data_IF_668918669885
#
_entry.id   IF_668918669885
#
_cell.length_a   1.000
_cell.length_b   1.000
_cell.length_c   1.000
_cell.angle_alpha   90.00
_cell.angle_beta   90.00
_cell.angle_gamma   90.00
#
_symmetry.space_group_name_H-M   'P 1'
#
loop_
_entity.id
_entity.type
_entity.pdbx_description
1 polymer ?
#
# COMPACT_ATOMS: atom_id res chain seq x y z
N UNK A 1 27.17 2.99 9.62
CA UNK A 1 26.00 2.18 9.59
C UNK A 1 25.35 2.64 8.57
N UNK A 2 24.70 1.83 8.00
CA UNK A 2 23.93 2.07 7.02
C UNK A 2 22.45 1.78 7.57
N UNK A 3 21.63 2.70 7.49
CA UNK A 3 19.73 3.12 8.57
C UNK A 3 18.97 2.03 7.51
N UNK A 4 19.17 1.73 6.32
CA UNK A 4 18.29 0.89 5.09
C UNK A 4 18.60 -0.58 6.03
N UNK A 5 19.82 -1.09 6.04
CA UNK A 5 20.01 -2.40 6.53
C UNK A 5 18.93 -2.45 8.09
N UNK A 6 18.82 -1.70 8.32
CA UNK A 6 18.49 -1.77 10.08
C UNK A 6 16.81 -2.05 10.08
N UNK A 7 16.01 -1.43 9.07
CA UNK A 7 14.16 -1.45 8.22
C UNK A 7 13.84 -3.19 8.43
N UNK A 8 13.66 -3.75 9.47
CA UNK A 8 13.20 -4.88 9.68
C UNK A 8 11.55 -5.05 9.45
N UNK A 9 10.86 -4.01 9.97
CA UNK A 9 9.26 -3.86 10.18
C UNK A 9 8.91 -3.42 8.57
N UNK A 10 8.28 -3.99 7.92
CA UNK A 10 7.02 -3.91 6.95
C UNK A 10 6.02 -2.48 7.21
N UNK A 11 5.60 -1.37 6.74
CA UNK A 11 4.56 -0.58 7.10
C UNK A 11 3.65 -0.78 7.75
N UNK A 12 2.51 -1.84 7.30
CA UNK A 12 1.42 -2.20 7.97
C UNK A 12 2.12 -2.67 9.41
N UNK A 13 2.67 -3.44 9.84
CA UNK A 13 3.27 -3.88 11.09
C UNK A 13 3.86 -2.80 11.86
N UNK A 14 4.66 -1.82 11.60
CA UNK A 14 5.32 -0.59 11.88
C UNK A 14 3.68 0.27 12.19
N UNK A 15 2.96 0.35 11.86
CA UNK A 15 1.61 1.49 12.07
C UNK A 15 1.17 0.75 12.84
N UNK A 16 0.31 -0.90 12.84
CA UNK A 16 -0.15 -1.48 13.62
C UNK A 16 0.62 -1.41 15.06
N UNK A 17 1.89 -1.08 15.39
CA UNK A 17 2.30 -1.06 16.39
C UNK A 17 2.35 -0.02 17.10
N UNK A 18 2.58 1.30 16.24
CA UNK A 18 2.85 2.26 16.68
C UNK A 18 1.36 3.03 16.92
N UNK A 19 0.24 2.82 16.68
CA UNK A 19 -0.88 3.05 16.37
C UNK A 19 -1.83 2.14 18.08
N UNK A 20 -0.84 0.90 18.26
CA UNK A 20 -0.99 -0.03 19.68
C UNK A 20 -0.54 0.89 20.84
N UNK A 21 0.79 1.24 20.46
CA UNK A 21 1.59 1.98 21.55
C UNK A 21 0.87 3.57 21.84
N UNK A 22 0.24 4.29 21.26
CA UNK A 22 -0.40 5.61 20.63
C UNK A 22 -1.22 5.49 21.86
N UNK A 23 -2.35 4.61 21.07
CA UNK A 23 -3.67 4.49 21.06
C UNK A 23 -3.94 3.70 22.43
N UNK A 24 -3.29 2.67 23.08
CA UNK A 24 -3.44 2.18 23.90
C UNK A 24 -2.44 1.72 25.16
N UNK A 25 -0.73 2.51 24.74
CA UNK A 25 0.08 2.24 25.44
C UNK A 25 0.04 3.63 26.59
N UNK A 26 0.59 4.32 25.60
CA UNK A 26 0.78 5.96 26.32
C UNK A 26 -0.60 6.60 26.38
N UNK A 27 -1.85 6.28 25.95
CA UNK A 27 -3.15 7.20 25.71
C UNK A 27 -3.38 6.86 27.63
N UNK A 28 -3.28 5.36 28.14
CA UNK A 28 -3.49 5.00 29.52
C UNK A 28 -2.26 5.44 30.56
N UNK A 29 -0.75 5.35 30.32
CA UNK A 29 0.01 5.71 31.06
C UNK A 29 -0.39 6.96 31.65
N UNK A 30 0.20 7.07 33.36
CA UNK A 30 -0.14 8.03 33.73
C UNK A 30 0.56 8.89 33.87
N UNK A 31 0.57 10.28 33.87
CA UNK A 31 1.52 11.14 34.00
C UNK A 31 1.91 11.37 35.03
N UNK A 32 3.50 10.75 35.71
CA UNK A 32 3.49 11.49 36.87
C UNK A 32 3.38 12.62 37.60
N UNK A 33 3.69 13.85 37.11
CA UNK A 33 3.18 14.57 38.04
C UNK A 33 1.24 15.15 37.72
N UNK A 34 0.74 14.79 37.37
CA UNK A 34 -0.93 15.69 36.85
C UNK A 34 -1.51 14.14 37.78
N UNK A 35 -1.00 13.24 37.59
CA UNK A 35 -1.34 12.06 38.26
C UNK A 35 -3.42 10.70 37.36
N UNK A 36 -3.14 11.34 36.22
CA UNK A 36 -4.44 11.30 35.24
C UNK A 36 -3.77 10.87 34.01
N UNK A 37 -4.05 9.74 33.19
CA UNK A 37 -4.02 9.27 31.73
C UNK A 37 -4.59 10.96 30.79
N UNK A 38 -3.90 10.64 29.86
CA UNK A 38 -3.78 11.24 28.23
C UNK A 38 -5.82 11.12 27.98
N UNK A 39 -6.11 9.92 28.10
CA UNK A 39 -7.44 9.74 27.64
C UNK A 39 -8.46 9.99 28.79
N UNK A 40 -7.82 9.83 30.29
CA UNK A 40 -8.80 10.38 30.82
C UNK A 40 -9.02 11.91 31.04
N UNK A 41 -8.08 12.74 30.93
CA UNK A 41 -7.68 14.46 30.80
C UNK A 41 -8.59 14.77 29.31
N UNK A 42 -8.84 14.22 28.31
CA UNK A 42 -9.31 14.11 27.42
C UNK A 42 -10.91 14.08 27.91
N UNK A 43 -11.46 12.89 28.27
CA UNK A 43 -12.88 12.73 28.54
C UNK A 43 -13.15 13.51 29.81
N UNK A 44 -12.76 14.12 30.67
CA UNK A 44 -12.85 15.27 31.58
C UNK A 44 -13.03 16.92 31.02
N UNK A 45 -12.26 17.05 29.70
CA UNK A 45 -12.11 17.96 28.80
C UNK A 45 -13.43 18.17 27.83
N UNK A 46 -13.73 16.52 27.35
CA UNK A 46 -14.66 16.86 26.32
C UNK A 46 -15.93 16.52 27.31
N UNK A 47 -16.38 16.25 28.42
CA UNK A 47 -17.80 16.02 28.99
C UNK A 47 -17.60 17.90 30.17
N UNK A 48 -16.56 18.28 30.17
CA UNK A 48 -17.04 19.76 30.96
C UNK A 48 -16.83 20.84 29.49
N UNK A 49 -16.34 20.64 28.14
CA UNK A 49 -16.77 21.67 26.86
C UNK A 49 -17.39 20.70 26.03
N UNK A 50 -18.23 19.89 26.42
CA UNK A 50 -19.15 19.51 24.80
C UNK A 50 -18.59 18.83 23.73
N UNK A 51 -19.39 18.08 22.69
CA UNK A 51 -18.52 17.82 21.63
C UNK A 51 -18.38 18.75 20.58
N UNK A 52 -19.13 19.89 20.59
CA UNK A 52 -18.97 20.86 19.50
C UNK A 52 -19.34 20.82 18.35
N UNK A 53 -20.12 19.73 18.10
CA UNK A 53 -20.64 19.17 16.53
C UNK A 53 -20.26 19.66 15.42
N UNK A 54 -21.14 21.58 15.26
CA UNK A 54 -21.19 22.69 14.78
C UNK A 54 -19.66 23.07 14.36
N UNK A 55 -18.65 22.44 14.70
CA UNK A 55 -17.21 23.01 14.34
C UNK A 55 -16.61 22.05 13.67
N UNK A 56 -16.77 20.60 13.82
CA UNK A 56 -16.71 19.27 13.70
C UNK A 56 -16.33 19.44 11.91
N UNK A 57 -15.19 19.40 11.57
CA UNK A 57 -14.85 19.42 9.89
C UNK A 57 -15.25 17.54 9.91
N UNK A 58 -15.74 16.99 8.87
CA UNK A 58 -15.94 15.83 8.72
C UNK A 58 -15.34 15.13 7.58
N UNK A 59 -14.52 14.12 7.74
CA UNK A 59 -14.40 13.35 6.74
C UNK A 59 -14.77 12.97 5.75
N UNK A 60 -15.57 13.57 4.57
CA UNK A 60 -16.30 12.92 3.72
C UNK A 60 -15.34 13.89 2.23
N UNK A 61 -16.01 13.67 1.32
CA UNK A 61 -15.93 13.67 -0.05
C UNK A 61 -15.23 15.19 -0.36
N UNK A 62 -16.13 16.01 0.57
CA UNK A 62 -15.85 17.62 0.10
C UNK A 62 -14.47 17.68 0.72
N UNK A 63 -14.17 17.58 1.74
CA UNK A 63 -12.68 17.79 2.54
C UNK A 63 -11.67 16.63 2.07
N UNK A 64 -12.15 15.76 1.58
CA UNK A 64 -10.65 14.80 0.86
C UNK A 64 -10.55 15.66 -0.80
N UNK A 65 -11.56 16.38 -1.25
CA UNK A 65 -11.17 16.74 -2.35
C UNK A 65 -10.31 18.83 -2.33
N UNK A 66 -11.17 18.86 -0.72
CA UNK A 66 -10.34 20.06 -0.36
C UNK A 66 -8.11 19.91 -0.77
N UNK A 67 -8.42 18.62 0.45
CA UNK A 67 -6.82 18.25 0.72
C UNK A 67 -5.93 17.89 -0.64
N UNK A 68 -6.49 17.38 -1.78
CA UNK A 68 -6.35 16.77 -2.78
C UNK A 68 -5.12 17.93 -3.41
N UNK A 69 -3.74 17.65 -3.83
CA UNK A 69 -2.93 18.54 -4.58
C UNK A 69 -3.16 19.19 -5.62
N UNK A 70 -2.99 20.31 -6.22
CA UNK A 70 -3.04 20.83 -8.15
C UNK A 70 -1.74 21.09 -8.45
N UNK A 71 -1.88 21.54 -9.72
CA UNK A 71 -0.68 21.53 -10.47
C UNK A 71 -0.57 23.14 -10.24
N UNK A 72 0.95 23.37 -10.50
CA UNK A 72 1.70 24.30 -9.81
C UNK A 72 1.17 26.08 -10.14
N UNK A 73 0.08 25.60 -11.35
CA UNK A 73 -0.66 26.98 -11.48
C UNK A 73 -2.20 27.47 -11.23
N UNK A 74 -2.51 26.33 -10.29
CA UNK A 74 -3.86 25.42 -9.55
C UNK A 74 -4.95 25.20 -10.63
N UNK A 75 -4.27 25.21 -12.32
CA UNK A 75 -5.37 25.24 -13.14
C UNK A 75 -4.93 24.34 -14.67
N UNK A 76 -5.21 24.17 -15.45
CA UNK A 76 -5.35 24.04 -16.34
C UNK A 76 -6.38 23.76 -17.59
N UNK A 77 -5.70 24.57 -18.83
CA UNK A 77 -6.26 25.05 -20.16
C UNK A 77 -7.06 23.67 -20.48
N UNK A 78 -8.51 23.72 -20.75
CA UNK A 78 -9.13 22.40 -21.55
C UNK A 78 -8.96 22.27 -23.10
N UNK A 79 -8.05 21.24 -23.64
CA UNK A 79 -7.97 21.24 -24.64
C UNK A 79 -8.90 20.51 -25.40
N UNK A 80 -9.38 20.83 -26.80
CA UNK A 80 -10.30 20.68 -27.75
C UNK A 80 -9.92 18.86 -27.73
N UNK A 81 -11.56 18.45 -27.85
CA UNK A 81 -11.16 16.91 -27.60
C UNK A 81 -10.29 16.32 -27.05
N UNK A 82 -9.30 16.57 -26.04
CA UNK A 82 -8.53 15.86 -25.55
C UNK A 82 -8.64 15.96 -23.57
N UNK A 83 -9.02 17.34 -22.94
CA UNK A 83 -9.58 17.58 -21.75
C UNK A 83 -8.14 18.41 -21.33
N UNK A 84 -7.97 17.86 -19.84
CA UNK A 84 -7.16 18.87 -18.79
C UNK A 84 -5.56 17.77 -18.90
N UNK A 85 -4.59 18.43 -19.07
CA UNK A 85 -3.28 17.39 -18.96
C UNK A 85 -2.65 17.85 -17.82
N UNK A 86 -1.98 16.81 -16.47
CA UNK A 86 -1.51 16.57 -15.46
C UNK A 86 -0.97 15.89 -15.72
N UNK A 87 1.09 16.11 -15.02
CA UNK A 87 1.85 15.07 -14.85
C UNK A 87 2.24 14.16 -16.40
N UNK A 88 2.08 15.07 -17.75
CA UNK A 88 2.03 14.30 -19.04
C UNK A 88 1.38 13.36 -18.83
N UNK A 89 0.04 13.17 -18.57
CA UNK A 89 -1.32 12.72 -18.51
C UNK A 89 -2.75 13.41 -18.91
N UNK A 90 -2.75 13.20 -19.97
CA UNK A 90 -4.06 13.62 -20.22
C UNK A 90 -5.80 13.05 -19.35
N UNK A 91 -6.88 13.98 -19.26
CA UNK A 91 -7.73 13.82 -18.36
C UNK A 91 -9.04 14.35 -19.17
N UNK A 92 -10.31 13.07 -19.26
CA UNK A 92 -11.13 13.72 -20.12
C UNK A 92 -12.63 13.71 -18.94
N UNK A 93 -13.32 14.27 -19.38
CA UNK A 93 -14.59 14.36 -18.45
C UNK A 93 -15.77 15.37 -19.41
N UNK A 94 -16.95 14.21 -19.56
CA UNK A 94 -17.68 14.81 -20.84
C UNK A 94 -18.08 16.35 -20.43
N UNK A 95 -18.14 17.07 -19.37
CA UNK A 95 -18.61 18.61 -18.95
C UNK A 95 -17.60 19.53 -20.09
N UNK A 96 -16.77 19.19 -20.05
CA UNK A 96 -15.13 19.78 -20.71
C UNK A 96 -15.57 20.06 -22.15
N UNK A 97 -16.91 19.48 -22.58
CA UNK A 97 -17.54 20.26 -24.24
C UNK A 97 -18.14 21.33 -24.32
N UNK A 98 -18.18 22.03 -22.91
CA UNK A 98 -18.92 23.27 -22.99
C UNK A 98 -18.15 23.85 -22.83
N UNK A 99 -17.00 24.09 -22.13
CA UNK A 99 -15.43 25.11 -21.59
C UNK A 99 -13.95 24.30 -22.36
N UNK A 100 -14.49 24.32 -23.62
CA UNK A 100 -13.23 23.96 -24.67
C UNK A 100 -12.29 25.53 -24.50
N UNK A 101 -11.06 25.36 -24.32
CA UNK A 101 -10.55 26.60 -24.68
C UNK A 101 -9.65 27.55 -22.89
N UNK A 102 -10.83 26.97 -21.97
CA UNK A 102 -11.16 27.54 -21.04
C UNK A 102 -10.02 26.77 -19.36
N UNK A 103 -9.78 28.26 -18.71
CA UNK A 103 -9.22 27.62 -17.89
C UNK A 103 -9.77 27.15 -16.51
N UNK A 104 -9.61 25.64 -15.93
CA UNK A 104 -10.30 25.38 -14.91
C UNK A 104 -9.34 24.87 -14.07
N UNK A 105 -9.68 25.27 -12.54
CA UNK A 105 -9.30 24.71 -11.56
C UNK A 105 -8.89 22.88 -11.46
N UNK A 106 -7.77 22.35 -11.25
CA UNK A 106 -7.61 21.09 -10.99
C UNK A 106 -7.19 20.38 -10.14
N UNK A 107 -7.22 19.30 -9.72
CA UNK A 107 -7.19 18.51 -8.37
C UNK A 107 -6.95 17.20 -8.67
N UNK A 108 -5.84 16.62 -8.11
CA UNK A 108 -5.46 15.08 -9.20
C UNK A 108 -5.38 14.42 -7.32
N UNK A 109 -5.27 12.69 -7.69
CA UNK A 109 -4.99 12.02 -6.06
C UNK A 109 -3.48 12.00 -6.85
N UNK A 110 -2.48 11.65 -5.65
CA UNK A 110 -1.20 11.71 -6.06
C UNK A 110 -0.74 10.41 -5.48
N UNK A 111 -1.96 9.56 -5.24
CA UNK A 111 -1.69 7.52 -5.04
C UNK A 111 -2.57 7.21 -5.87
N UNK A 112 -3.06 7.79 -6.80
CA UNK A 112 -4.19 7.43 -7.90
C UNK A 112 -3.80 8.16 -9.44
N UNK A 113 -2.62 7.99 -10.34
CA UNK A 113 -2.85 8.86 -11.72
C UNK A 113 -3.86 8.35 -12.51
N UNK A 114 -5.12 7.40 -12.21
CA UNK A 114 -6.29 7.74 -12.94
C UNK A 114 -7.12 8.40 -13.43
N UNK A 115 -7.11 8.90 -12.08
CA UNK A 115 -8.46 9.86 -11.58
C UNK A 115 -8.01 11.39 -11.70
N UNK A 116 -8.88 12.47 -12.20
CA UNK A 116 -8.63 13.65 -11.43
C UNK A 116 -9.88 14.35 -11.55
N UNK A 117 -9.83 15.54 -11.19
CA UNK A 117 -10.96 15.94 -10.56
C UNK A 117 -10.76 17.71 -11.17
N UNK A 118 -11.88 18.38 -12.28
CA UNK A 118 -11.72 19.54 -12.59
C UNK A 118 -13.09 20.16 -11.89
N UNK A 119 -13.04 21.64 -12.10
CA UNK A 119 -13.68 22.23 -11.11
C UNK A 119 -14.79 23.34 -12.31
N UNK A 120 -15.82 22.68 -13.29
CA UNK A 120 -16.94 22.97 -14.00
C UNK A 120 -17.97 23.51 -13.86
N UNK A 121 -18.60 24.44 -13.92
CA UNK A 121 -20.08 24.60 -13.67
C UNK A 121 -20.41 24.67 -12.14
N UNK A 122 -19.23 24.90 -11.14
CA UNK A 122 -19.34 25.41 -9.73
C UNK A 122 -19.38 24.19 -9.32
N UNK A 123 -19.13 23.02 -9.55
CA UNK A 123 -19.21 21.45 -9.30
C UNK A 123 -17.59 20.91 -9.23
N UNK A 124 -16.99 20.09 -8.45
CA UNK A 124 -15.92 19.30 -8.66
C UNK A 124 -16.10 17.52 -9.37
N UNK A 125 -15.63 17.76 -10.62
CA UNK A 125 -16.32 16.47 -11.47
C UNK A 125 -15.26 15.56 -12.20
N UNK A 126 -15.32 14.28 -11.56
CA UNK A 126 -14.55 13.56 -11.62
C UNK A 126 -13.92 13.24 -13.44
N UNK A 127 -12.52 12.86 -13.65
CA UNK A 127 -12.38 12.97 -14.78
C UNK A 127 -11.35 11.91 -14.92
N UNK A 128 -11.18 11.13 -16.11
CA UNK A 128 -10.61 9.87 -16.09
C UNK A 128 -9.31 10.19 -16.80
N UNK A 129 -8.17 9.46 -16.97
CA UNK A 129 -6.95 9.67 -17.74
C UNK A 129 -7.51 8.63 -18.94
N UNK A 130 -6.67 8.89 -20.32
CA UNK A 130 -6.95 8.05 -21.52
C UNK A 130 -6.80 6.77 -21.70
N UNK A 131 -5.43 6.92 -20.33
CA UNK A 131 -5.06 4.84 -20.13
C UNK A 131 -5.18 4.61 -18.72
N UNK A 132 -6.59 4.84 -18.25
CA UNK A 132 -7.21 4.20 -17.00
C UNK A 132 -6.71 3.51 -16.58
N UNK A 133 -6.81 2.08 -17.17
CA UNK A 133 -6.57 0.89 -16.57
C UNK A 133 -5.30 0.45 -16.51
N UNK A 134 -4.09 1.34 -16.88
CA UNK A 134 -2.68 1.64 -16.64
C UNK A 134 -2.18 2.24 -15.53
N UNK A 135 -2.88 3.79 -15.83
CA UNK A 135 -2.76 4.45 -14.32
C UNK A 135 -3.21 4.39 -13.36
N UNK A 136 -4.28 3.46 -12.73
CA UNK A 136 -5.42 3.13 -11.60
C UNK A 136 -4.38 2.50 -10.44
N UNK A 137 -4.31 3.70 -9.72
CA UNK A 137 -3.71 3.25 -8.28
C UNK A 137 -2.48 3.43 -8.34
N UNK A 138 -1.76 4.05 -9.32
CA UNK A 138 -0.08 4.55 -9.53
C UNK A 138 -0.02 5.76 -9.22
N UNK A 139 1.29 5.66 -7.77
CA UNK A 139 1.12 6.87 -7.61
C UNK A 139 2.17 8.30 -8.18
N UNK A 140 2.19 9.26 -8.02
CA UNK A 140 2.55 10.31 -8.73
C UNK A 140 4.63 9.99 -9.00
N UNK A 141 4.56 9.28 -7.79
CA UNK A 141 5.99 9.53 -7.65
C UNK A 141 6.73 7.96 -8.37
N UNK A 142 5.70 7.56 -8.24
CA UNK A 142 6.19 5.92 -10.05
C UNK A 142 5.84 6.48 -11.03
N UNK A 143 4.94 7.40 -11.34
CA UNK A 143 5.39 8.08 -12.85
C UNK A 143 6.49 9.32 -12.76
N UNK A 144 6.54 9.82 -11.81
CA UNK A 144 7.81 10.50 -11.96
C UNK A 144 9.34 9.62 -11.94
N UNK A 145 8.93 8.71 -11.74
CA UNK A 145 10.63 7.61 -11.60
C UNK A 145 10.25 6.39 -13.31
N UNK A 146 8.84 6.54 -13.60
CA UNK A 146 8.92 5.97 -14.68
C UNK A 146 9.31 6.70 -15.81
N UNK A 147 9.05 8.33 -15.48
CA UNK A 147 9.07 9.32 -16.53
C UNK A 147 10.31 9.70 -16.50
N UNK A 148 11.77 9.83 -16.03
CA UNK A 148 13.26 10.14 -15.63
C UNK A 148 13.47 8.57 -16.13
N UNK A 149 13.32 7.46 -15.88
CA UNK A 149 13.67 6.11 -16.43
C UNK A 149 13.58 6.31 -18.35
N UNK A 150 12.58 6.72 -18.88
CA UNK A 150 12.49 7.09 -20.13
C UNK A 150 13.12 8.29 -20.73
N UNK A 151 12.94 8.87 -20.09
CA UNK A 151 14.41 10.22 -20.11
C UNK A 151 15.93 9.57 -20.14
N UNK A 152 16.35 8.47 -19.20
CA UNK A 152 17.33 8.04 -19.06
C UNK A 152 17.67 6.99 -20.52
N UNK A 153 16.57 6.52 -20.73
CA UNK A 153 17.01 5.35 -22.01
C UNK A 153 17.15 6.17 -22.92
N UNK A 154 16.12 7.28 -23.05
CA UNK A 154 16.31 8.71 -24.71
C UNK A 154 18.09 9.01 -24.58
N UNK A 155 18.75 9.32 -23.43
CA UNK A 155 19.90 9.94 -23.72
C UNK A 155 21.02 9.07 -24.10
N UNK A 156 20.96 7.89 -24.42
CA UNK A 156 21.43 6.80 -24.94
C UNK A 156 21.01 6.24 -26.83
N UNK A 157 20.15 7.09 -26.85
CA UNK A 157 19.48 7.31 -28.29
C UNK A 157 19.11 8.42 -29.15
N UNK A 158 19.78 8.11 -30.16
CA UNK A 158 19.45 9.34 -31.30
C UNK A 158 18.67 9.94 -31.63
N UNK A 159 17.39 9.46 -31.40
CA UNK A 159 16.00 10.17 -32.06
C UNK A 159 15.35 11.09 -31.30
N UNK A 160 14.54 11.69 -31.84
CA UNK A 160 13.53 12.75 -31.51
C UNK A 160 12.52 12.27 -30.83
N UNK A 161 11.91 12.37 -29.68
CA UNK A 161 10.77 11.25 -28.82
C UNK A 161 10.35 11.92 -27.99
N UNK A 162 8.80 12.35 -27.95
CA UNK A 162 8.08 12.83 -26.99
C UNK A 162 7.68 11.95 -25.73
N UNK A 163 7.20 12.36 -24.42
CA UNK A 163 7.16 11.61 -23.65
C UNK A 163 5.40 11.20 -23.70
N UNK A 164 4.53 10.74 -23.98
CA UNK A 164 3.04 10.60 -23.90
C UNK A 164 2.61 9.55 -22.97
N UNK A 165 1.45 10.06 -22.73
CA UNK A 165 0.81 8.95 -21.64
C UNK A 165 0.86 7.37 -21.89
N UNK A 166 0.74 7.40 -23.23
CA UNK A 166 1.00 5.92 -24.38
C UNK A 166 2.14 5.24 -23.87
N UNK A 167 3.20 6.11 -24.19
CA UNK A 167 4.39 5.74 -23.82
C UNK A 167 4.81 5.26 -22.14
N UNK A 168 3.92 6.09 -21.51
CA UNK A 168 4.05 5.99 -19.67
C UNK A 168 3.26 4.68 -19.28
N UNK A 169 2.09 4.57 -20.24
CA UNK A 169 1.37 3.17 -19.75
C UNK A 169 1.81 1.90 -20.34
N UNK A 170 2.15 2.24 -21.54
CA UNK A 170 3.14 0.91 -22.04
C UNK A 170 4.12 0.24 -21.24
N UNK A 171 4.91 1.67 -20.90
CA UNK A 171 6.15 1.30 -19.87
C UNK A 171 5.68 0.81 -18.19
N UNK A 172 5.02 1.82 -17.69
CA UNK A 172 4.13 0.99 -16.62
C UNK A 172 3.68 -0.48 -16.82
N UNK A 173 2.71 -1.22 -17.67
CA UNK A 173 2.75 -2.35 -18.28
C UNK A 173 3.69 -2.81 -18.05
N UNK A 174 4.64 -2.96 -19.04
CA UNK A 174 5.79 -3.93 -19.13
C UNK A 174 6.73 -4.12 -17.90
N UNK A 175 6.78 -3.08 -16.86
CA UNK A 175 7.39 -3.65 -15.72
C UNK A 175 6.20 -4.03 -14.98
N UNK A 176 5.15 -3.80 -15.06
CA UNK A 176 4.13 -4.63 -14.48
C UNK A 176 4.37 -6.16 -14.64
N UNK A 177 4.32 -6.76 -15.73
CA UNK A 177 4.43 -7.70 -16.66
C UNK A 177 6.05 -8.53 -16.09
N UNK A 178 6.87 -7.94 -15.81
CA UNK A 178 8.00 -8.16 -15.74
C UNK A 178 8.11 -8.82 -14.14
N UNK A 179 7.92 -7.60 -13.39
CA UNK A 179 7.30 -7.68 -11.72
C UNK A 179 6.62 -8.99 -11.47
N UNK A 180 5.65 -9.31 -11.87
CA UNK A 180 4.35 -10.39 -11.92
C UNK A 180 5.24 -11.82 -12.19
N UNK A 181 5.97 -11.90 -13.05
CA UNK A 181 6.77 -12.83 -13.16
C UNK A 181 8.18 -13.34 -12.49
N UNK A 182 8.36 -12.25 -11.71
CA UNK A 182 9.96 -12.34 -11.23
C UNK A 182 9.33 -12.71 -9.54
N UNK A 183 8.29 -12.54 -9.22
CA UNK A 183 7.52 -12.47 -7.94
C UNK A 183 6.97 -14.34 -8.25
N UNK A 184 6.51 -14.47 -9.17
CA UNK A 184 5.89 -15.70 -9.47
C UNK A 184 7.07 -16.48 -9.44
N UNK A 185 8.49 -16.49 -9.90
CA UNK A 185 9.73 -17.19 -10.11
C UNK A 185 10.10 -17.20 -8.62
N UNK A 186 9.96 -16.26 -7.64
CA UNK A 186 10.69 -16.47 -6.46
C UNK A 186 9.40 -17.47 -5.50
N UNK A 187 8.54 -17.32 -5.79
CA UNK A 187 7.21 -18.54 -5.37
C UNK A 187 7.54 -19.65 -5.70
N UNK A 188 7.81 -19.79 -7.11
CA UNK A 188 8.40 -21.12 -7.55
C UNK A 188 9.57 -21.92 -7.15
N UNK A 189 10.79 -20.81 -6.45
CA UNK A 189 11.91 -21.48 -5.93
C UNK A 189 11.98 -21.42 -4.76
N UNK A 190 10.88 -20.67 -3.80
CA UNK A 190 10.52 -21.10 -2.33
C UNK A 190 9.91 -22.37 -2.34
N UNK A 191 8.90 -22.81 -3.01
CA UNK A 191 7.99 -24.10 -3.30
C UNK A 191 8.94 -24.93 -3.93
N UNK A 192 10.10 -25.01 -4.22
CA UNK A 192 10.63 -25.89 -4.79
C UNK A 192 11.47 -27.09 -3.99
N UNK A 193 11.49 -26.29 -2.98
CA UNK A 193 12.46 -26.77 -1.83
C UNK A 193 11.15 -28.20 -1.14
N UNK A 194 9.95 -27.91 -1.47
CA UNK A 194 8.71 -28.59 -0.69
C UNK A 194 8.68 -29.69 -1.59
N UNK A 195 8.44 -28.97 -2.96
CA UNK A 195 8.23 -29.75 -4.38
C UNK A 195 9.57 -31.20 -4.54
N UNK A 196 10.48 -30.89 -4.30
CA UNK A 196 11.79 -31.57 -4.11
C UNK A 196 11.78 -32.82 -2.95
N UNK A 197 11.32 -31.80 -1.65
CA UNK A 197 11.40 -32.82 -0.46
C UNK A 197 10.22 -33.83 -0.58
N UNK A 198 9.19 -34.04 -0.94
CA UNK A 198 8.08 -35.01 -1.75
C UNK A 198 8.49 -36.24 -2.41
N UNK A 199 9.75 -35.67 -3.49
CA UNK A 199 10.08 -36.89 -4.43
C UNK A 199 10.99 -37.42 -3.98
N UNK A 200 11.83 -37.40 -3.37
CA UNK A 200 12.95 -37.80 -2.00
C UNK A 200 11.80 -38.78 -0.70
N UNK A 201 10.93 -38.82 -1.09
CA UNK A 201 10.34 -39.60 0.44
C UNK A 201 9.67 -40.59 -0.65
N UNK A 202 9.47 -41.03 -2.14
CA UNK A 202 8.70 -41.82 -2.32
C UNK A 202 9.54 -43.23 -2.59
N UNK A 203 10.87 -43.43 -2.71
CA UNK A 203 11.73 -44.67 -3.48
C UNK A 203 12.05 -45.21 -2.08
N UNK A 204 11.48 -45.60 -0.53
CA UNK A 204 12.19 -46.97 -0.02
C UNK A 204 10.55 -47.09 0.93
N UNK A 205 9.62 -48.49 0.06
CA UNK A 205 8.91 -49.08 1.03
C UNK A 205 8.18 -50.30 0.41
N UNK A 206 8.94 -50.99 -0.28
CA UNK A 206 8.72 -52.29 -0.84
C UNK A 206 10.08 -53.17 -0.75
N UNK A 207 10.24 -53.66 0.44
CA UNK A 207 10.54 -54.58 0.98
C UNK A 207 9.80 -55.51 2.14
N UNK A 208 9.63 -56.77 1.61
CA UNK A 208 8.47 -57.75 2.01
C UNK A 208 9.63 -57.99 3.17
N UNK A 209 8.86 -58.17 4.46
CA UNK A 209 9.59 -58.66 5.85
C UNK A 209 8.58 -59.80 6.12
N UNK A 210 8.80 -61.03 5.99
CA UNK A 210 7.97 -61.95 6.90
C UNK A 210 7.86 -61.84 8.11
N UNK A 211 6.20 -62.66 8.23
CA UNK A 211 6.02 -63.34 9.51
C UNK A 211 6.12 -64.42 10.11
N UNK A 212 6.80 -63.89 11.71
CA UNK A 212 7.29 -64.71 13.04
C UNK A 212 6.35 -63.97 14.03
N UNK A 213 5.29 -65.04 15.27
CA UNK A 213 4.75 -64.21 16.02
C UNK A 213 5.59 -63.97 17.01
N UNK A 214 4.89 -63.43 18.15
CA UNK A 214 4.64 -62.51 19.42
C UNK A 214 4.88 -63.81 20.75
N UNK A 215 5.62 -63.60 21.62
CA UNK A 215 5.81 -63.78 23.05
C UNK A 215 5.40 -62.79 23.74
N UNK A 216 4.58 -62.96 25.55
CA UNK A 216 3.29 -62.27 25.73
C UNK A 216 4.06 -60.81 26.98
N UNK A 217 2.74 -60.44 27.05
CA UNK A 217 2.85 -58.76 27.98
C UNK A 217 3.68 -59.46 29.66
N UNK A 218 4.30 -58.92 30.17
CA UNK A 218 4.79 -59.05 31.59
C UNK A 218 4.44 -57.49 31.99
N UNK A 219 3.37 -57.22 32.95
CA UNK A 219 2.97 -55.77 33.75
C UNK A 219 3.74 -56.13 34.67
N UNK A 220 4.69 -54.80 34.83
CA UNK A 220 5.11 -53.96 36.13
C UNK A 220 5.23 -52.16 35.93
N UNK A 221 4.14 -51.91 37.09
CA UNK A 221 3.85 -50.47 37.36
C UNK A 221 4.90 -50.07 38.09
N UNK A 222 5.54 -49.21 37.94
CA UNK A 222 6.50 -48.35 38.97
C UNK A 222 6.06 -46.57 39.02
N UNK A 223 5.69 -46.12 40.18
CA UNK A 223 5.23 -45.10 40.10
C UNK A 223 6.34 -43.65 40.47
N UNK A 224 5.53 -42.65 39.75
CA UNK A 224 5.94 -41.26 40.68
C UNK A 224 7.33 -40.69 40.90
N UNK A 225 7.63 -39.33 40.19
CA UNK A 225 8.17 -38.19 40.78
C UNK A 225 8.45 -37.19 40.14
N UNK A 226 6.46 -36.15 40.31
CA UNK A 226 6.73 -34.71 39.92
C UNK A 226 7.90 -34.05 40.42
N UNK A 227 8.79 -32.86 39.99
CA UNK A 227 9.81 -32.23 40.57
C UNK A 227 9.56 -30.74 39.57
N UNK A 228 9.03 -29.87 40.02
CA UNK A 228 8.80 -28.33 39.61
C UNK A 228 10.60 -27.61 40.12
N UNK A 229 11.05 -27.21 39.42
CA UNK A 229 11.64 -26.10 40.17
C UNK A 229 11.64 -25.33 39.15
N UNK A 230 11.69 -23.73 39.87
CA UNK A 230 11.61 -22.43 39.04
C UNK A 230 13.21 -22.25 39.84
N UNK A 231 13.79 -21.21 39.34
CA UNK A 231 15.23 -20.53 39.80
C UNK A 231 15.31 -19.11 39.33
N UNK A 232 14.85 -17.95 40.02
CA UNK A 232 15.08 -16.83 39.52
C UNK A 232 16.78 -16.37 40.28
N UNK A 233 17.51 -15.48 39.57
CA UNK A 233 17.78 -14.09 39.88
C UNK A 233 18.71 -13.39 39.18
#
# INVERSE_FOLDING_TARGET
MDPKALATWPLPDLHGKLSEYLYEVHDMLLHPVLGQSSREAFRIGLAGGGARLHRMVAYNEEFMMLTLPTTAKGSAKVMVSRGVKINHIYYWCDAFRQVEGELVPVRYDPFDAGTAHAFVGKQWLRCHSEYFGAFKGRSEREIMLATTELHRRRRNHSSSFHITAQRLAEFLESVEAEEVLLTQRLRDRESLTIRLGFAAGGENRDAVVEHAPAPPHDDAALDIAVGELYGEF
#
